data_IF_507349343111
#
_entry.id   IF_507349343111
#
_cell.length_a   1.000
_cell.length_b   1.000
_cell.length_c   1.000
_cell.angle_alpha   90.00
_cell.angle_beta   90.00
_cell.angle_gamma   90.00
#
_symmetry.space_group_name_H-M   'P 1'
#
loop_
_entity.id
_entity.type
_entity.pdbx_description
1 polymer ?
#
# COMPACT_ATOMS: atom_id res chain seq x y z
N UNK A 1 9.15 6.75 21.93
CA UNK A 1 8.70 5.81 20.87
C UNK A 1 7.34 6.19 20.67
N UNK A 2 7.32 6.40 19.43
CA UNK A 2 5.83 6.44 18.71
C UNK A 2 5.26 4.94 19.32
N UNK A 3 4.22 5.16 19.64
CA UNK A 3 3.34 3.78 19.78
C UNK A 3 3.10 3.05 18.85
N UNK A 4 3.85 2.15 18.17
CA UNK A 4 3.76 1.58 17.16
C UNK A 4 2.93 0.98 16.24
N UNK A 5 1.90 0.39 17.12
CA UNK A 5 0.89 -0.05 16.29
C UNK A 5 -0.20 1.16 16.17
N UNK A 6 -0.59 2.15 16.91
CA UNK A 6 -1.43 3.02 16.85
C UNK A 6 -0.82 4.28 15.54
N UNK A 7 0.56 4.24 15.49
CA UNK A 7 0.89 5.28 14.43
C UNK A 7 0.97 4.75 13.33
N UNK A 8 1.65 3.07 13.38
CA UNK A 8 1.45 2.71 11.87
C UNK A 8 -0.30 2.28 11.43
N UNK A 9 -1.20 2.45 11.99
CA UNK A 9 -2.61 2.34 11.64
C UNK A 9 -2.98 3.59 11.16
N UNK A 10 -2.50 4.55 11.51
CA UNK A 10 -2.81 6.44 11.01
C UNK A 10 -2.07 6.47 10.13
N UNK A 11 -0.74 6.06 9.96
CA UNK A 11 0.35 6.32 8.24
C UNK A 11 -0.93 5.43 7.57
N UNK A 12 -1.00 4.19 7.81
CA UNK A 12 -1.27 3.10 6.77
C UNK A 12 -2.67 3.72 6.60
N UNK A 13 -3.76 4.08 7.18
CA UNK A 13 -4.63 4.62 6.42
C UNK A 13 -4.53 6.00 6.00
N UNK A 14 -3.87 7.05 6.20
CA UNK A 14 -3.16 8.73 5.51
C UNK A 14 -3.24 7.68 4.35
N UNK A 15 -1.63 7.17 3.99
CA UNK A 15 -1.23 6.32 2.70
C UNK A 15 -2.49 5.75 1.83
N UNK A 16 -3.32 5.18 2.65
CA UNK A 16 -4.47 4.30 1.46
C UNK A 16 -6.07 5.14 1.63
N UNK A 17 -5.94 6.71 1.85
CA UNK A 17 -6.37 7.36 1.44
C UNK A 17 -6.28 8.14 0.19
N UNK A 18 -4.45 8.54 0.40
CA UNK A 18 -4.37 9.11 -0.58
C UNK A 18 -3.69 8.62 -2.25
N UNK A 19 -3.75 7.16 -2.05
CA UNK A 19 -4.06 6.15 -3.15
C UNK A 19 -5.14 5.54 -3.61
N UNK A 20 -6.25 5.90 -2.58
CA UNK A 20 -7.74 5.79 -3.02
C UNK A 20 -7.92 7.15 -4.39
N UNK A 21 -7.45 8.87 -3.91
CA UNK A 21 -7.87 9.58 -4.32
C UNK A 21 -7.00 10.01 -6.12
N UNK A 22 -5.71 8.81 -5.85
CA UNK A 22 -4.99 9.22 -7.36
C UNK A 22 -5.21 7.90 -8.23
N UNK A 23 -5.33 8.11 -9.15
CA UNK A 23 -5.90 7.52 -10.35
C UNK A 23 -5.09 6.57 -10.75
N UNK A 24 -3.58 6.63 -10.89
CA UNK A 24 -2.33 6.41 -11.60
C UNK A 24 -1.71 5.70 -10.13
N UNK A 25 -2.42 6.10 -8.82
CA UNK A 25 -1.60 4.88 -7.72
C UNK A 25 -1.78 3.23 -8.19
N UNK A 26 -2.92 3.10 -9.14
CA UNK A 26 -3.02 1.61 -9.41
C UNK A 26 -1.87 1.29 -10.32
N UNK A 27 -1.22 1.86 -11.81
CA UNK A 27 -0.52 2.13 -12.50
C UNK A 27 1.25 1.92 -11.85
N UNK A 28 1.40 3.23 -10.70
CA UNK A 28 2.69 3.50 -10.59
C UNK A 28 3.53 2.25 -9.99
N UNK A 29 4.72 1.86 -10.36
CA UNK A 29 6.02 1.11 -9.74
C UNK A 29 6.10 1.16 -8.20
N UNK A 30 7.12 0.12 -7.78
CA UNK A 30 7.44 0.18 -6.40
C UNK A 30 8.08 1.51 -5.68
N UNK A 31 8.70 2.20 -6.48
CA UNK A 31 9.89 3.35 -6.76
C UNK A 31 9.05 4.66 -6.57
N UNK A 32 7.88 4.82 -7.37
CA UNK A 32 7.27 6.18 -7.72
C UNK A 32 5.79 5.76 -6.53
N UNK A 33 5.34 4.87 -6.08
CA UNK A 33 4.47 4.31 -5.02
C UNK A 33 5.45 5.13 -3.72
N UNK A 34 6.65 4.61 -3.64
CA UNK A 34 7.74 5.11 -2.21
C UNK A 34 7.60 6.53 -2.36
N UNK A 35 7.94 7.06 -3.14
CA UNK A 35 8.20 8.61 -3.06
C UNK A 35 6.81 9.21 -3.27
N UNK A 36 6.05 8.90 -3.73
CA UNK A 36 4.79 9.35 -3.50
C UNK A 36 3.86 9.34 -1.99
N UNK A 37 4.54 8.26 -1.06
CA UNK A 37 3.80 8.25 0.07
C UNK A 37 4.58 8.80 0.74
N UNK A 38 5.80 8.78 0.43
CA UNK A 38 6.99 9.60 1.64
C UNK A 38 6.43 11.06 1.45
N UNK A 39 6.09 11.82 0.44
CA UNK A 39 5.29 13.44 -0.04
C UNK A 39 4.44 13.43 1.11
N UNK A 40 3.35 12.13 1.10
CA UNK A 40 2.38 12.40 1.60
C UNK A 40 2.61 12.70 3.22
N UNK A 41 3.61 11.71 4.13
CA UNK A 41 3.75 11.49 4.70
C UNK A 41 4.58 12.72 5.23
N UNK A 42 5.33 13.26 4.66
CA UNK A 42 6.56 14.93 5.04
C UNK A 42 5.26 15.92 5.33
N UNK A 43 3.90 16.00 4.61
CA UNK A 43 2.76 17.21 5.04
C UNK A 43 2.27 16.58 6.45
N UNK A 44 2.47 15.43 7.21
CA UNK A 44 1.81 15.42 8.09
C UNK A 44 2.71 14.70 9.45
N UNK A 45 4.10 14.64 9.03
CA UNK A 45 5.33 14.47 10.12
C UNK A 45 6.62 14.87 10.07
N UNK A 46 6.25 15.59 9.22
CA UNK A 46 8.16 16.19 8.97
C UNK A 46 8.96 16.56 10.26
N UNK A 47 8.16 17.32 11.27
CA UNK A 47 8.75 17.52 12.64
C UNK A 47 8.50 16.74 13.81
N UNK A 48 7.90 15.56 13.59
CA UNK A 48 7.55 14.35 14.16
C UNK A 48 8.37 13.40 14.02
N UNK A 49 8.94 12.53 13.02
CA UNK A 49 9.51 11.76 12.85
C UNK A 49 10.64 11.97 11.53
N UNK A 50 11.79 11.30 11.97
CA UNK A 50 12.78 11.07 10.95
C UNK A 50 12.44 10.60 9.43
N UNK A 51 12.75 10.98 8.28
CA UNK A 51 13.06 11.05 6.97
C UNK A 51 13.25 9.24 6.87
N UNK A 52 14.10 8.78 7.46
CA UNK A 52 14.28 7.42 7.13
C UNK A 52 13.10 6.31 8.25
N UNK A 53 12.56 6.63 9.66
CA UNK A 53 11.52 6.41 9.62
C UNK A 53 10.43 6.52 8.71
N UNK A 54 10.02 7.74 8.09
CA UNK A 54 9.07 7.57 7.47
C UNK A 54 8.97 7.02 6.04
N UNK A 55 10.35 6.50 5.44
CA UNK A 55 10.57 5.86 4.38
C UNK A 55 10.77 4.39 4.39
N UNK A 56 10.96 3.84 5.50
CA UNK A 56 10.86 2.32 5.78
C UNK A 56 9.56 1.83 5.84
N UNK A 57 8.92 3.15 6.69
CA UNK A 57 6.96 2.95 6.79
C UNK A 57 6.54 3.09 5.56
N UNK A 58 6.94 3.93 4.49
CA UNK A 58 6.52 3.44 3.20
C UNK A 58 6.65 2.39 2.39
N UNK A 59 8.04 2.09 2.38
CA UNK A 59 8.51 0.76 1.50
C UNK A 59 7.47 -0.57 2.45
N UNK A 60 7.80 -0.68 3.63
CA UNK A 60 6.58 -1.49 4.14
C UNK A 60 5.02 -1.66 3.94
N UNK A 61 4.24 -0.15 3.72
CA UNK A 61 3.05 0.06 2.80
C UNK A 61 3.01 -0.23 1.62
N UNK A 62 3.62 0.09 0.93
CA UNK A 62 4.26 -0.17 -0.61
C UNK A 62 4.43 -1.83 -1.24
N UNK A 63 4.82 -2.80 -0.43
CA UNK A 63 4.77 -4.03 -0.41
C UNK A 63 3.81 -4.54 -0.03
N UNK A 64 3.11 -4.60 1.16
CA UNK A 64 1.83 -5.27 1.62
C UNK A 64 1.30 -4.62 0.28
N UNK A 65 0.78 -3.29 -0.11
CA UNK A 65 -0.23 -3.04 -1.39
C UNK A 65 -0.18 -3.92 -2.29
N UNK A 66 1.93 -3.60 -2.88
CA UNK A 66 1.77 -4.63 -3.93
C UNK A 66 1.20 -6.31 -3.86
N UNK A 67 1.75 -6.93 -2.60
CA UNK A 67 1.03 -8.19 -2.75
C UNK A 67 -0.29 -8.43 -2.66
N UNK A 68 -1.07 -7.69 -1.80
CA UNK A 68 -2.29 -7.30 -2.06
C UNK A 68 -3.12 -7.41 -3.09
N UNK A 69 -2.54 -6.41 -4.32
CA UNK A 69 -2.62 -6.31 -5.60
C UNK A 69 -2.31 -7.73 -6.85
N UNK A 70 -1.54 -8.60 -6.11
CA UNK A 70 -1.06 -9.43 -7.12
C UNK A 70 -1.84 -10.76 -6.49
N UNK A 71 -2.32 -10.96 -5.39
CA UNK A 71 -3.01 -11.62 -4.87
C UNK A 71 -4.98 -11.44 -5.24
N UNK A 72 -4.89 -10.20 -5.41
CA UNK A 72 -6.49 -9.66 -6.56
C UNK A 72 -6.82 -10.35 -7.35
N UNK A 73 -4.82 -9.74 -8.09
CA UNK A 73 -4.92 -10.31 -9.56
C UNK A 73 -4.79 -11.68 -9.65
N UNK A 74 -4.66 -12.57 -9.23
CA UNK A 74 -4.69 -13.91 -9.25
C UNK A 74 -6.03 -13.86 -9.49
N UNK A 75 -6.55 -15.20 -10.90
CA UNK A 75 -7.34 -15.09 -11.26
C UNK A 75 -8.14 -16.44 -9.72
N UNK A 76 -9.63 -16.16 -10.01
CA UNK A 76 -10.25 -17.21 -8.72
C UNK A 76 -10.01 -18.87 -9.66
N UNK A 77 -9.72 -19.02 -10.04
CA UNK A 77 -9.09 -20.33 -11.55
C UNK A 77 -9.18 -21.78 -10.20
N UNK A 78 -10.39 -21.57 -10.03
CA UNK A 78 -11.07 -22.80 -8.79
C UNK A 78 -12.58 -22.65 -8.72
N UNK A 79 -13.33 -22.68 -9.94
CA UNK A 79 -14.70 -23.59 -10.26
C UNK A 79 -14.88 -23.95 -11.44
N UNK A 80 -14.60 -24.62 -12.27
CA UNK A 80 -15.13 -24.56 -13.38
C UNK A 80 -15.37 -26.32 -13.16
N UNK A 81 -16.61 -26.93 -12.86
CA UNK A 81 -17.29 -28.00 -12.89
C UNK A 81 -17.52 -28.74 -14.31
N UNK A 82 -16.34 -29.32 -14.46
CA UNK A 82 -16.57 -30.05 -15.95
C UNK A 82 -17.43 -30.77 -16.36
N UNK A 83 -18.11 -30.29 -17.64
CA UNK A 83 -19.01 -30.27 -17.98
C UNK A 83 -19.01 -32.34 -18.67
N UNK A 84 -20.24 -32.83 -17.73
CA UNK A 84 -20.53 -34.32 -17.97
C UNK A 84 -21.06 -34.32 -19.73
N UNK A 85 -20.13 -34.90 -19.93
CA UNK A 85 -20.69 -35.71 -21.26
C UNK A 85 -21.43 -36.85 -21.18
N UNK A 86 -22.93 -36.63 -21.49
CA UNK A 86 -23.56 -37.88 -22.20
C UNK A 86 -24.33 -37.59 -23.07
#
# INVERSE_FOLDING_TARGET
>A
MCDLAKERQKIDAILARAAAMEPAYRSMGIEELTEHSLSVLREHYEHACSEKCMRERCEDFVTRLVARREAQAAPAERSRPAPFLL
#
